data_IF_312659115155
#
_entry.id   IF_312659115155
#
_cell.length_a   1.000
_cell.length_b   1.000
_cell.length_c   1.000
_cell.angle_alpha   90.00
_cell.angle_beta   90.00
_cell.angle_gamma   90.00
#
_symmetry.space_group_name_H-M   'P 1'
#
loop_
_entity.id
_entity.type
_entity.pdbx_description
1 polymer ?
#
# COMPACT_ATOMS: atom_id res chain seq x y z
N UNK A 1 -20.77 -76.93 -7.26
CA UNK A 1 -20.01 -76.98 -5.26
C UNK A 1 -19.52 -75.11 -5.70
N UNK A 2 -19.87 -74.66 -4.63
CA UNK A 2 -19.54 -73.37 -4.01
C UNK A 2 -19.23 -72.51 -5.17
N UNK A 3 -19.60 -70.70 -5.24
CA UNK A 3 -20.26 -70.25 -4.03
C UNK A 3 -19.93 -68.68 -4.48
N UNK A 4 -21.41 -68.12 -4.46
CA UNK A 4 -21.25 -66.75 -3.76
C UNK A 4 -20.62 -65.33 -4.44
N UNK A 5 -21.36 -64.40 -4.80
CA UNK A 5 -21.63 -62.71 -4.24
C UNK A 5 -20.39 -61.65 -4.49
N UNK A 6 -21.15 -60.77 -5.95
CA UNK A 6 -20.32 -59.27 -5.32
C UNK A 6 -21.04 -58.34 -6.64
N UNK A 7 -22.06 -58.01 -6.54
CA UNK A 7 -22.60 -56.93 -6.45
C UNK A 7 -22.17 -55.84 -8.14
N UNK A 8 -23.04 -56.25 -8.80
CA UNK A 8 -23.66 -55.09 -10.04
C UNK A 8 -23.97 -53.34 -9.64
N UNK A 9 -22.66 -52.56 -8.97
CA UNK A 9 -23.57 -51.18 -8.94
C UNK A 9 -23.60 -50.42 -10.10
N UNK A 10 -25.05 -50.26 -10.42
CA UNK A 10 -25.83 -49.30 -11.54
C UNK A 10 -25.39 -48.18 -11.27
N UNK A 11 -24.47 -47.42 -12.08
CA UNK A 11 -23.99 -45.71 -11.87
C UNK A 11 -25.20 -45.47 -12.67
N UNK A 12 -26.37 -45.20 -11.79
CA UNK A 12 -27.48 -43.79 -12.11
C UNK A 12 -26.53 -42.76 -12.29
N UNK A 13 -26.58 -42.22 -14.02
CA UNK A 13 -26.90 -40.82 -14.00
C UNK A 13 -27.34 -39.71 -13.51
N UNK A 14 -27.21 -39.43 -12.07
CA UNK A 14 -28.29 -37.88 -11.63
C UNK A 14 -27.58 -36.56 -12.85
N UNK A 15 -28.25 -36.33 -13.68
CA UNK A 15 -28.19 -35.21 -14.18
C UNK A 15 -28.80 -33.88 -13.03
N UNK A 16 -27.73 -33.55 -12.55
CA UNK A 16 -27.95 -32.16 -11.43
C UNK A 16 -26.38 -31.40 -11.22
N UNK A 17 -26.00 -31.02 -12.36
CA UNK A 17 -24.78 -30.17 -12.54
C UNK A 17 -25.19 -28.63 -12.74
N UNK A 18 -25.66 -27.85 -11.24
CA UNK A 18 -24.89 -26.65 -10.97
C UNK A 18 -25.22 -25.66 -12.04
N UNK A 19 -26.56 -25.21 -11.66
CA UNK A 19 -26.52 -23.74 -12.64
C UNK A 19 -26.21 -22.68 -11.47
N UNK A 20 -25.01 -22.13 -11.45
CA UNK A 20 -24.75 -20.84 -10.54
C UNK A 20 -23.13 -20.37 -11.35
N UNK A 21 -23.60 -19.75 -12.62
CA UNK A 21 -22.85 -18.96 -13.44
C UNK A 21 -23.62 -17.76 -14.08
N UNK A 22 -23.49 -16.84 -13.82
CA UNK A 22 -23.71 -15.24 -14.17
C UNK A 22 -24.24 -14.59 -13.13
N UNK A 23 -23.82 -13.71 -12.21
CA UNK A 23 -24.35 -12.93 -11.24
C UNK A 23 -22.98 -12.40 -11.24
N UNK A 24 -21.77 -11.72 -12.55
CA UNK A 24 -20.47 -11.29 -12.78
C UNK A 24 -21.38 -9.77 -13.11
N UNK A 25 -22.34 -9.38 -12.15
CA UNK A 25 -22.54 -7.98 -12.27
C UNK A 25 -21.26 -6.76 -13.24
N UNK A 26 -21.62 -7.17 -14.55
CA UNK A 26 -20.75 -6.10 -15.12
C UNK A 26 -21.34 -4.44 -14.60
N UNK A 27 -21.46 -4.51 -13.28
CA UNK A 27 -21.60 -2.83 -12.99
C UNK A 27 -20.43 -2.36 -13.06
N UNK A 28 -20.25 -1.73 -14.21
CA UNK A 28 -19.40 -0.10 -14.40
C UNK A 28 -19.37 0.23 -12.58
N UNK A 29 -18.07 0.65 -12.72
CA UNK A 29 -18.01 1.23 -10.63
C UNK A 29 -18.93 2.17 -10.79
N UNK A 30 -19.73 1.90 -9.66
CA UNK A 30 -20.75 2.63 -8.98
C UNK A 30 -19.28 2.94 -7.59
N UNK A 31 -19.40 4.49 -7.77
CA UNK A 31 -18.38 4.16 -6.64
C UNK A 31 -17.90 4.52 -5.42
N UNK A 32 -17.23 3.53 -4.78
CA UNK A 32 -17.65 3.10 -3.44
C UNK A 32 -17.79 4.45 -2.62
N UNK A 33 -18.53 3.96 -1.32
CA UNK A 33 -19.33 4.77 -0.55
C UNK A 33 -18.68 4.60 1.16
N UNK A 34 -17.73 3.59 0.99
CA UNK A 34 -16.51 3.21 1.91
C UNK A 34 -15.65 2.62 1.63
N UNK A 35 -14.59 2.39 2.23
CA UNK A 35 -13.45 1.29 2.13
C UNK A 35 -12.50 1.56 2.82
N UNK A 36 -11.08 1.09 3.02
CA UNK A 36 -10.14 1.22 3.65
C UNK A 36 -8.64 1.10 2.50
N UNK A 37 -7.93 1.65 2.76
CA UNK A 37 -6.70 1.77 3.18
C UNK A 37 -5.64 1.75 3.65
N UNK A 38 -4.58 0.46 3.00
CA UNK A 38 -3.95 -0.47 3.60
C UNK A 38 -2.63 0.13 3.08
N UNK A 39 -1.83 1.08 3.98
CA UNK A 39 -0.11 1.73 3.76
C UNK A 39 0.60 0.59 4.37
N UNK A 40 2.00 -0.14 3.36
CA UNK A 40 3.03 -0.81 3.90
C UNK A 40 3.92 -0.09 4.08
N UNK A 41 4.60 -0.28 4.94
CA UNK A 41 6.29 0.31 4.98
C UNK A 41 7.18 -0.70 4.78
N UNK A 42 7.86 -0.30 2.97
CA UNK A 42 8.84 -1.43 2.80
C UNK A 42 10.10 0.09 2.60
N UNK A 43 10.47 1.18 3.44
CA UNK A 43 11.40 2.07 3.15
C UNK A 43 12.54 1.50 4.08
N UNK A 44 13.24 0.83 2.65
CA UNK A 44 14.60 0.93 3.03
C UNK A 44 15.58 0.76 1.49
N UNK A 45 16.61 0.44 1.14
CA UNK A 45 17.33 0.36 0.23
C UNK A 45 17.95 -1.47 0.03
N UNK A 46 17.76 -2.37 -0.54
CA UNK A 46 18.24 -3.69 -0.80
C UNK A 46 19.78 -3.78 -1.65
N UNK A 47 20.86 -3.40 -0.88
CA UNK A 47 21.91 -3.47 -2.08
C UNK A 47 22.38 -5.15 -1.42
N UNK A 48 22.84 -5.95 -2.78
CA UNK A 48 23.02 -6.94 -2.92
C UNK A 48 22.63 -7.97 -1.83
N UNK A 49 21.06 -7.63 -2.29
CA UNK A 49 19.74 -8.67 -1.25
C UNK A 49 20.41 -8.23 0.52
N UNK A 50 20.69 -7.72 0.55
CA UNK A 50 20.68 -6.89 2.41
C UNK A 50 20.23 -5.75 2.21
N UNK A 51 19.25 -5.36 3.31
CA UNK A 51 18.84 -4.53 3.96
C UNK A 51 19.50 -3.22 4.39
N UNK A 52 20.68 -3.50 4.61
CA UNK A 52 21.85 -2.83 5.47
C UNK A 52 20.82 -2.32 6.54
N UNK A 53 21.87 -1.11 6.93
CA UNK A 53 21.39 -0.58 8.07
C UNK A 53 19.97 0.79 7.25
N UNK A 54 19.41 0.36 6.36
CA UNK A 54 18.75 1.65 5.47
C UNK A 54 17.24 1.01 5.77
N UNK A 55 16.75 0.19 6.35
CA UNK A 55 15.39 0.40 6.84
C UNK A 55 14.97 1.29 8.43
N UNK A 56 14.22 2.12 7.92
CA UNK A 56 13.24 3.27 8.58
C UNK A 56 12.10 2.89 8.61
N UNK A 57 11.37 3.77 10.36
CA UNK A 57 10.18 4.02 10.25
C UNK A 57 9.95 5.14 9.59
N UNK A 58 8.56 5.23 9.37
CA UNK A 58 7.95 6.34 8.67
C UNK A 58 6.82 7.12 9.62
N UNK A 59 6.81 8.09 9.32
CA UNK A 59 5.37 8.93 10.18
C UNK A 59 4.77 9.14 8.51
N UNK A 60 3.00 8.88 8.88
CA UNK A 60 2.15 8.61 7.77
C UNK A 60 1.17 9.78 7.82
N UNK A 61 1.02 10.28 7.05
CA UNK A 61 -0.47 11.70 7.64
C UNK A 61 -1.52 11.37 6.15
N UNK A 62 -2.54 10.92 6.26
CA UNK A 62 -3.26 10.63 5.41
C UNK A 62 -4.91 11.58 5.91
N UNK A 63 -4.97 12.09 4.45
CA UNK A 63 -5.76 13.33 4.26
C UNK A 63 -6.93 12.90 3.34
N UNK A 64 -7.65 13.30 3.45
CA UNK A 64 -9.16 13.55 2.74
C UNK A 64 -9.25 15.13 2.06
N UNK A 65 -10.00 15.24 1.74
CA UNK A 65 -10.42 17.12 0.66
C UNK A 65 -10.59 18.00 2.15
N UNK A 66 -11.15 17.66 3.37
CA UNK A 66 -11.07 18.21 4.72
C UNK A 66 -9.86 18.81 5.34
N UNK A 67 -9.06 18.02 5.06
CA UNK A 67 -7.36 17.59 6.20
C UNK A 67 -7.20 16.20 6.23
N UNK A 68 -6.21 16.45 7.32
CA UNK A 68 -5.82 15.39 7.88
C UNK A 68 -6.70 13.96 8.62
N UNK A 69 -6.80 12.94 8.16
CA UNK A 69 -8.14 11.92 9.13
C UNK A 69 -7.61 11.36 9.69
N UNK A 70 -6.30 11.18 9.31
CA UNK A 70 -5.59 9.96 10.01
C UNK A 70 -3.98 10.24 10.28
N UNK A 71 -3.77 9.74 11.50
CA UNK A 71 -1.72 10.39 11.36
C UNK A 71 -0.72 9.08 12.60
N UNK A 72 -0.32 8.16 11.57
CA UNK A 72 0.47 6.84 12.51
C UNK A 72 1.81 7.93 12.84
N UNK A 73 2.24 8.13 13.72
CA UNK A 73 3.05 8.52 14.36
C UNK A 73 4.53 7.94 14.30
N UNK A 74 4.85 6.24 14.27
CA UNK A 74 5.58 6.02 13.69
C UNK A 74 5.23 4.67 13.34
N UNK A 75 5.53 4.13 12.20
CA UNK A 75 5.46 3.04 11.19
C UNK A 75 6.95 2.43 11.11
N UNK A 76 6.76 1.24 12.10
CA UNK A 76 7.96 0.03 11.25
C UNK A 76 8.13 -0.38 10.08
N UNK A 77 9.41 -0.32 9.62
CA UNK A 77 9.69 -1.48 8.21
C UNK A 77 9.41 -2.72 8.72
N UNK A 78 8.20 -3.17 7.48
CA UNK A 78 7.49 -4.21 7.21
C UNK A 78 6.30 -3.83 8.28
N UNK A 79 6.01 -2.92 8.35
CA UNK A 79 5.01 -2.67 9.62
C UNK A 79 3.60 -1.93 8.51
N UNK A 80 2.23 -2.76 8.70
CA UNK A 80 1.37 -1.78 8.07
C UNK A 80 0.44 -0.91 8.93
N UNK A 81 -0.17 -0.04 8.12
CA UNK A 81 -1.74 0.51 9.27
C UNK A 81 -2.56 0.44 7.93
N UNK A 82 -3.98 0.19 8.43
CA UNK A 82 -5.34 0.29 7.63
C UNK A 82 -5.73 1.44 7.96
N UNK A 83 -6.28 1.99 7.16
CA UNK A 83 -7.27 3.28 7.13
C UNK A 83 -8.55 3.34 6.98
N UNK A 84 -9.43 3.28 7.34
CA UNK A 84 -11.03 3.03 6.80
C UNK A 84 -11.33 4.25 6.84
N UNK A 85 -12.24 4.23 5.47
CA UNK A 85 -12.68 5.99 4.91
C UNK A 85 -14.86 5.34 4.97
N UNK A 86 -15.02 6.32 5.14
CA UNK A 86 -16.72 6.04 4.36
C UNK A 86 -17.15 7.69 4.31
N UNK A 87 -17.86 7.89 3.15
CA UNK A 87 -18.40 9.29 2.56
C UNK A 87 -19.46 9.64 2.88
N UNK A 88 -20.35 8.69 4.37
CA UNK A 88 -21.38 9.10 5.04
C UNK A 88 -20.61 9.58 6.18
N UNK A 89 -19.43 9.69 6.91
CA UNK A 89 -18.50 10.51 7.77
C UNK A 89 -18.41 11.77 7.74
N UNK A 90 -18.89 12.20 9.04
CA UNK A 90 -18.12 13.61 9.45
C UNK A 90 -16.60 13.50 9.35
N UNK A 91 -15.84 14.60 8.65
CA UNK A 91 -14.35 14.81 8.23
C UNK A 91 -13.51 14.61 10.39
N UNK A 92 -13.19 14.24 10.79
CA UNK A 92 -12.57 14.30 11.64
C UNK A 92 -10.71 13.82 11.40
N UNK A 93 -10.16 13.97 12.90
CA UNK A 93 -8.61 13.14 12.46
C UNK A 93 -8.21 12.59 12.93
N UNK A 94 -9.59 11.51 12.96
CA UNK A 94 -9.43 10.07 13.25
C UNK A 94 -10.42 9.52 12.25
N UNK A 95 -11.03 9.77 11.47
CA UNK A 95 -12.40 9.81 10.24
C UNK A 95 -12.29 10.19 9.03
N UNK A 96 -11.94 9.70 7.84
CA UNK A 96 -11.87 10.08 6.81
C UNK A 96 -12.84 9.55 6.02
N UNK A 97 -13.50 10.64 5.11
CA UNK A 97 -14.76 10.89 4.03
C UNK A 97 -14.78 10.10 2.88
N UNK A 98 -13.03 10.37 2.38
CA UNK A 98 -12.62 9.80 1.30
C UNK A 98 -11.33 9.38 1.47
N UNK A 99 -9.90 9.08 0.81
CA UNK A 99 -8.68 9.44 0.96
C UNK A 99 -8.65 10.03 -0.36
N UNK A 100 -7.76 10.80 -0.25
CA UNK A 100 -7.22 11.84 -1.41
C UNK A 100 -5.95 11.99 -1.36
N UNK A 101 -4.80 12.08 -0.17
CA UNK A 101 -3.02 11.88 -0.41
C UNK A 101 -2.70 11.13 0.87
N UNK A 102 -1.96 11.07 0.42
CA UNK A 102 -0.95 10.42 1.91
C UNK A 102 0.33 10.97 1.89
N UNK A 103 0.54 11.73 3.17
CA UNK A 103 1.65 12.17 3.39
C UNK A 103 2.98 11.27 4.02
N UNK A 104 4.33 11.17 3.49
CA UNK A 104 4.89 10.61 4.36
C UNK A 104 5.95 10.76 4.38
N UNK A 105 6.77 10.63 6.09
CA UNK A 105 8.06 11.35 6.09
C UNK A 105 9.02 10.26 6.79
N UNK A 106 10.32 10.28 6.46
CA UNK A 106 11.05 9.20 7.20
C UNK A 106 11.30 9.77 8.15
N UNK A 107 11.44 8.43 9.79
CA UNK A 107 12.04 9.00 10.98
C UNK A 107 12.96 8.28 10.84
N UNK A 108 14.34 9.48 11.23
CA UNK A 108 15.69 9.19 11.52
C UNK A 108 15.76 8.13 12.54
N UNK A 109 16.49 7.16 11.98
CA UNK A 109 17.26 5.79 12.82
C UNK A 109 18.24 6.50 13.34
N UNK A 110 18.39 6.07 14.96
CA UNK A 110 19.59 6.81 15.34
C UNK A 110 20.95 6.32 15.07
N UNK A 111 21.41 5.54 14.04
CA UNK A 111 22.05 5.21 12.87
C UNK A 111 22.87 6.54 12.23
N UNK A 112 21.70 7.69 11.84
CA UNK A 112 22.52 8.65 11.19
C UNK A 112 21.94 8.62 9.29
N UNK A 113 22.16 7.48 8.95
CA UNK A 113 22.11 7.34 7.76
C UNK A 113 20.64 6.96 7.15
N UNK A 114 19.42 7.66 7.11
CA UNK A 114 18.56 7.22 6.39
C UNK A 114 17.55 8.91 6.58
N UNK A 115 17.78 9.56 5.26
CA UNK A 115 17.31 11.30 5.23
C UNK A 115 16.59 10.80 4.03
N UNK A 116 15.11 10.80 3.78
CA UNK A 116 13.84 10.60 2.72
C UNK A 116 13.78 11.93 3.06
N UNK A 117 13.49 13.24 2.15
CA UNK A 117 12.88 14.32 1.52
C UNK A 117 12.10 13.99 0.62
N UNK A 118 11.46 15.46 0.01
CA UNK A 118 10.68 15.93 -0.88
C UNK A 118 11.87 15.77 -2.30
N UNK A 119 12.76 16.21 -1.89
CA UNK A 119 13.43 16.58 -3.21
C UNK A 119 15.08 15.38 -2.58
N UNK A 120 15.64 15.13 -3.68
CA UNK A 120 17.34 14.86 -3.55
C UNK A 120 17.92 15.96 -3.26
N UNK A 121 19.08 15.74 -1.85
CA UNK A 121 19.61 17.43 -1.67
C UNK A 121 21.27 16.55 -1.61
N UNK A 122 22.10 16.97 -2.25
CA UNK A 122 23.57 17.05 -1.46
C UNK A 122 24.09 17.19 -0.62
N UNK A 123 23.48 18.26 -0.02
CA UNK A 123 24.24 18.77 1.35
C UNK A 123 22.55 18.04 2.29
N UNK A 124 23.00 16.75 3.04
CA UNK A 124 21.41 16.19 3.65
C UNK A 124 21.12 17.47 4.45
N UNK A 125 20.37 18.05 4.84
CA UNK A 125 19.86 18.92 5.60
C UNK A 125 19.91 18.06 7.22
N UNK A 126 20.36 18.70 8.46
CA UNK A 126 20.12 18.12 9.48
C UNK A 126 18.40 17.09 10.02
N UNK A 127 17.57 17.56 9.36
CA UNK A 127 16.18 16.93 9.64
C UNK A 127 15.37 17.14 8.31
N UNK A 128 14.33 16.20 7.85
CA UNK A 128 13.69 16.34 6.99
C UNK A 128 12.63 17.29 6.61
N UNK A 129 12.90 17.99 5.54
CA UNK A 129 12.03 19.72 5.33
C UNK A 129 10.87 19.55 4.81
N UNK A 130 10.61 18.14 3.99
CA UNK A 130 9.15 17.86 3.40
C UNK A 130 8.81 16.73 3.85
N UNK A 131 7.44 16.20 3.73
CA UNK A 131 6.67 14.76 3.36
C UNK A 131 6.92 14.41 1.47
N UNK A 132 6.87 13.39 1.56
CA UNK A 132 6.78 12.65 -0.25
C UNK A 132 5.12 12.59 0.35
N UNK A 133 4.65 13.69 -0.98
CA UNK A 133 3.39 12.96 -1.20
C UNK A 133 2.76 11.81 -1.85
N UNK A 134 1.85 11.22 -1.57
CA UNK A 134 1.19 10.14 -2.75
C UNK A 134 -0.31 11.05 -2.84
N UNK A 135 -0.64 11.40 -4.30
CA UNK A 135 -2.28 11.42 -4.42
C UNK A 135 -2.95 10.00 -4.67
N UNK A 136 -3.98 9.88 -4.08
CA UNK A 136 -5.11 8.90 -4.28
C UNK A 136 -5.78 8.57 -5.31
N UNK A 137 -6.02 7.87 -6.09
CA UNK A 137 -6.63 7.59 -7.50
C UNK A 137 -7.76 8.50 -6.99
N UNK A 138 -8.89 9.45 -7.93
CA UNK A 138 -9.59 10.20 -8.31
C UNK A 138 -10.96 9.45 -8.12
N UNK A 139 -10.93 8.06 -8.12
CA UNK A 139 -12.24 7.02 -8.38
C UNK A 139 -12.62 6.42 -6.85
N UNK A 140 -13.55 6.89 -6.40
CA UNK A 140 -13.50 6.20 -4.71
C UNK A 140 -13.81 4.98 -4.87
N UNK A 141 -12.94 4.01 -4.72
CA UNK A 141 -12.46 2.37 -4.33
C UNK A 141 -12.69 1.96 -3.12
N UNK A 142 -13.55 0.41 -2.51
CA UNK A 142 -13.57 0.21 -1.60
C UNK A 142 -11.97 -0.33 -0.88
N UNK A 143 -11.77 -0.42 -1.87
CA UNK A 143 -9.77 -1.11 -1.61
C UNK A 143 -8.69 -0.42 -2.04
N UNK A 144 -8.19 0.66 -1.55
CA UNK A 144 -6.87 0.79 -2.12
C UNK A 144 -5.69 0.70 -0.92
N UNK A 145 -4.47 0.41 -1.94
CA UNK A 145 -3.15 -0.17 -1.27
C UNK A 145 -1.83 1.17 -1.72
N UNK A 146 -0.98 1.43 -0.53
CA UNK A 146 0.09 1.91 -1.12
C UNK A 146 1.02 0.98 -0.58
N UNK A 147 2.50 0.73 -1.07
CA UNK A 147 3.81 0.50 -0.90
C UNK A 147 4.68 1.98 -0.42
N UNK A 148 5.19 1.87 0.72
CA UNK A 148 6.47 2.90 0.30
C UNK A 148 7.91 2.17 0.64
N UNK A 149 8.37 3.00 -0.72
CA UNK A 149 9.68 1.96 -0.88
C UNK A 149 10.91 2.89 -1.03
N UNK A 150 12.30 2.63 -0.95
CA UNK A 150 13.46 3.19 -0.22
C UNK A 150 14.16 3.30 -1.93
N UNK A 151 13.76 2.34 -2.91
CA UNK A 151 14.53 2.35 -4.36
C UNK A 151 13.66 3.11 -5.25
N UNK A 152 14.61 3.31 -6.37
CA UNK A 152 14.33 3.89 -7.33
C UNK A 152 13.07 3.45 -7.78
N UNK A 153 11.62 4.86 -8.22
CA UNK A 153 10.59 4.09 -8.88
C UNK A 153 10.38 5.33 -9.69
N UNK A 154 9.18 4.51 -10.77
CA UNK A 154 9.11 5.70 -11.78
C UNK A 154 7.92 6.40 -11.18
N UNK A 155 7.86 7.63 -11.79
CA UNK A 155 6.81 8.45 -11.01
C UNK A 155 5.33 7.78 -11.48
N UNK A 156 4.38 8.00 -10.66
CA UNK A 156 3.04 7.72 -10.82
C UNK A 156 1.88 8.81 -11.37
N UNK A 157 1.25 8.95 -12.56
CA UNK A 157 0.64 9.46 -12.98
C UNK A 157 -1.27 9.23 -12.73
N UNK A 158 -1.47 10.24 -11.85
CA UNK A 158 -3.00 10.48 -11.15
C UNK A 158 -3.61 10.03 -12.28
N UNK A 159 -4.47 9.09 -11.79
CA UNK A 159 -5.98 9.27 -12.49
C UNK A 159 -6.90 8.52 -11.88
N UNK A 160 -8.49 8.37 -12.30
CA UNK A 160 -9.12 7.69 -11.93
C UNK A 160 -8.73 6.26 -10.95
N UNK A 161 -7.82 6.07 -11.44
CA UNK A 161 -7.80 4.25 -11.11
C UNK A 161 -6.14 4.05 -10.40
N UNK A 162 -5.52 4.83 -10.83
CA UNK A 162 -4.29 5.37 -10.90
C UNK A 162 -3.51 6.14 -9.38
N UNK A 163 -2.93 5.63 -8.49
CA UNK A 163 -1.91 6.83 -7.64
C UNK A 163 -0.95 7.72 -8.58
N UNK A 164 -0.82 9.22 -7.85
CA UNK A 164 0.20 9.90 -8.12
C UNK A 164 1.36 10.04 -7.31
N UNK A 165 2.69 9.93 -7.87
CA UNK A 165 3.62 10.63 -6.76
C UNK A 165 4.59 11.24 -7.59
N UNK A 166 5.68 11.28 -7.42
CA UNK A 166 6.97 11.78 -8.00
C UNK A 166 7.99 10.53 -8.55
N UNK A 167 9.20 10.56 -8.90
CA UNK A 167 9.62 9.78 -9.09
C UNK A 167 10.32 9.52 -7.70
N UNK A 168 10.64 7.79 -7.60
CA UNK A 168 11.40 7.79 -6.07
C UNK A 168 12.90 8.15 -6.59
N UNK A 169 13.77 8.44 -5.53
CA UNK A 169 15.25 8.48 -5.73
C UNK A 169 15.62 7.78 -5.25
N UNK A 170 16.65 6.74 -5.10
CA UNK A 170 17.24 6.42 -3.73
C UNK A 170 18.74 7.02 -2.81
N UNK A 171 19.17 7.26 -2.14
CA UNK A 171 19.51 8.25 -1.36
C UNK A 171 21.27 7.82 -1.48
N UNK A 172 21.95 8.21 -1.92
CA UNK A 172 23.47 8.12 -1.93
C UNK A 172 24.76 7.93 -0.50
N UNK A 173 24.94 7.29 -0.82
CA UNK A 173 25.89 6.83 0.64
C UNK A 173 27.48 7.11 0.18
N UNK A 174 28.47 7.41 0.96
CA UNK A 174 29.68 7.55 0.71
C UNK A 174 30.06 6.11 1.37
N UNK A 175 31.30 5.80 -0.03
CA UNK A 175 31.57 4.24 0.52
C UNK A 175 32.91 4.50 1.32
N UNK A 176 33.32 5.31 1.66
CA UNK A 176 34.60 5.62 2.27
C UNK A 176 34.39 5.20 4.19
N UNK A 177 32.60 5.82 4.56
CA UNK A 177 31.92 5.63 6.09
C UNK A 177 31.03 5.12 6.56
N UNK A 178 30.10 5.35 5.07
CA UNK A 178 28.64 4.78 4.92
C UNK A 178 27.94 5.78 5.31
N UNK A 179 27.99 6.64 5.25
CA UNK A 179 27.28 8.25 5.96
C UNK A 179 26.60 8.55 4.49
N UNK A 180 25.67 9.32 4.82
CA UNK A 180 24.36 9.92 3.69
C UNK A 180 25.25 11.16 2.78
N UNK A 181 25.40 11.16 1.60
CA UNK A 181 25.89 12.00 0.91
C UNK A 181 24.54 12.84 0.07
N UNK A 182 23.71 12.44 -0.53
CA UNK A 182 22.42 12.48 -0.70
C UNK A 182 21.21 11.79 -0.66
N UNK A 183 20.17 12.97 0.04
CA UNK A 183 18.84 12.26 0.32
C UNK A 183 18.58 11.93 -0.93
N UNK A 184 17.49 10.79 -0.37
CA UNK A 184 16.46 9.85 -1.21
C UNK A 184 15.64 10.97 -1.14
N UNK A 185 14.70 10.14 -2.18
CA UNK A 185 12.88 10.85 -2.77
C UNK A 185 12.29 9.34 -2.60
N UNK A 186 11.20 9.57 -1.54
CA UNK A 186 10.03 7.81 -1.15
C UNK A 186 9.87 7.84 -2.51
N UNK A 187 9.96 6.13 -2.98
CA UNK A 187 9.27 5.55 -4.52
C UNK A 187 7.62 5.12 -3.41
N UNK A 188 7.03 4.72 -4.58
CA UNK A 188 5.85 4.07 -3.66
C UNK A 188 5.13 3.12 -5.12
N UNK A 189 4.81 2.42 -4.79
CA UNK A 189 3.41 1.49 -5.75
C UNK A 189 2.05 1.54 -4.80
N UNK A 190 1.49 1.95 -5.97
CA UNK A 190 -0.24 2.01 -5.53
C UNK A 190 -1.16 1.28 -6.33
N UNK A 191 -1.92 0.79 -6.09
CA UNK A 191 -3.11 -0.07 -6.19
C UNK A 191 -4.23 0.29 -5.53
N UNK A 192 -5.55 -0.41 -6.51
CA UNK A 192 -6.90 -0.52 -6.08
C UNK A 192 -7.67 -1.19 -6.28
N UNK A 193 -8.97 -1.57 -5.84
CA UNK A 193 -9.69 -2.51 -6.25
C UNK A 193 -8.90 -4.18 -6.13
N UNK A 194 -9.11 -4.88 -6.84
CA UNK A 194 -9.10 -6.37 -6.74
C UNK A 194 -7.29 -6.45 -6.82
N UNK A 195 -6.50 -5.42 -6.78
CA UNK A 195 -5.04 -5.68 -6.79
C UNK A 195 -4.70 -5.06 -5.30
N UNK A 196 -5.34 -4.21 -4.78
CA UNK A 196 -5.22 -3.55 -3.57
C UNK A 196 -5.79 -4.95 -2.69
N UNK A 197 -7.13 -5.30 -2.88
CA UNK A 197 -7.70 -6.43 -1.90
C UNK A 197 -6.60 -7.93 -1.71
N UNK A 198 -6.18 -8.41 -2.60
CA UNK A 198 -5.51 -9.13 -3.18
C UNK A 198 -4.04 -8.86 -2.19
N UNK A 199 -3.53 -7.62 -1.97
CA UNK A 199 -2.30 -7.10 -1.78
C UNK A 199 -2.62 -7.41 0.10
N UNK A 200 -3.91 -6.90 0.07
CA UNK A 200 -4.64 -6.63 1.84
C UNK A 200 -4.55 -8.17 2.87
N UNK A 201 -4.95 -8.82 1.74
CA UNK A 201 -4.91 -10.93 1.87
C UNK A 201 -3.72 -11.08 2.59
N UNK A 202 -2.27 -10.69 1.64
CA UNK A 202 -1.22 -11.30 2.14
C UNK A 202 -0.20 -10.70 3.26
N UNK A 203 -0.77 -9.48 3.60
CA UNK A 203 -0.16 -8.73 5.17
C UNK A 203 -1.76 -9.20 6.36
N UNK A 204 -2.15 -10.36 5.89
CA UNK A 204 -3.46 -11.04 7.20
C UNK A 204 -4.32 -9.66 7.14
N UNK A 205 -5.02 -8.57 6.08
CA UNK A 205 -6.01 -7.49 6.28
C UNK A 205 -6.96 -8.11 5.77
N UNK A 206 -8.20 -8.60 6.06
CA UNK A 206 -9.13 -8.54 5.30
C UNK A 206 -9.67 -7.20 4.27
N UNK A 207 -9.82 -7.68 3.21
CA UNK A 207 -10.72 -6.82 2.80
C UNK A 207 -11.94 -6.20 2.63
N UNK A 208 -12.26 -5.00 2.03
CA UNK A 208 -13.92 -3.85 2.28
C UNK A 208 -14.55 -5.04 1.49
N UNK A 209 -15.83 -5.04 1.67
CA UNK A 209 -16.68 -5.86 0.83
C UNK A 209 -16.84 -4.86 -0.41
#
# INVERSE_FOLDING_TARGET
>A
MDGCIGKHMKFKRSLASLTIVLSFGLAGSLFAASGQLILINSLGVVVNGSLGGSASNIKVQVSDSSGICSTTSSLAYGGVVVVPWNSANTHSTTKCTNIVSVDVSALKTASGVIQYDSTANPAPPPLATAPTTFIAPTAAAANIALIITGNASPAMINSATSWGSAAGIPPVYLTSNGSISVTGVMGGVGMQGIKAAARMLRYGVRPAA
#
